data_IF_130753957462
#
_entry.id   IF_130753957462
#
_cell.length_a   1.000
_cell.length_b   1.000
_cell.length_c   1.000
_cell.angle_alpha   90.00
_cell.angle_beta   90.00
_cell.angle_gamma   90.00
#
_symmetry.space_group_name_H-M   'P 1'
#
loop_
_entity.id
_entity.type
_entity.pdbx_description
1 polymer ?
#
# COMPACT_ATOMS: atom_id res chain seq x y z
N UNK A 1 9.05 -19.14 0.19
CA UNK A 1 9.73 -19.59 0.99
C UNK A 1 10.04 -18.78 1.98
N UNK A 2 10.49 -19.41 3.34
CA UNK A 2 11.13 -18.41 4.51
C UNK A 2 12.09 -19.33 5.21
N UNK A 3 13.41 -18.81 5.16
CA UNK A 3 14.71 -19.65 6.60
C UNK A 3 13.84 -18.30 7.59
N UNK A 4 14.40 -18.75 8.99
CA UNK A 4 14.64 -17.96 10.28
C UNK A 4 15.60 -18.83 11.27
N UNK A 5 16.21 -17.82 12.26
CA UNK A 5 17.32 -18.47 12.79
C UNK A 5 16.66 -17.14 14.06
N UNK A 6 16.83 -18.28 15.21
CA UNK A 6 16.75 -16.98 16.48
C UNK A 6 17.35 -17.81 17.61
N UNK A 7 18.31 -16.50 18.53
CA UNK A 7 18.70 -17.08 19.76
C UNK A 7 18.32 -16.28 20.72
N UNK A 8 18.15 -16.96 22.40
CA UNK A 8 17.58 -16.56 23.24
C UNK A 8 18.67 -16.62 24.17
N UNK A 9 19.69 -15.47 24.59
CA UNK A 9 20.64 -15.72 26.08
C UNK A 9 20.13 -14.90 27.10
N UNK A 10 20.34 -15.65 27.96
CA UNK A 10 19.88 -15.19 29.76
C UNK A 10 20.76 -15.38 30.79
N UNK A 11 21.49 -14.31 31.50
CA UNK A 11 22.23 -14.20 32.34
C UNK A 11 22.09 -13.50 33.26
N UNK A 12 22.76 -13.64 34.41
CA UNK A 12 23.19 -12.91 35.10
C UNK A 12 23.90 -12.31 35.90
N UNK A 13 23.75 -10.57 35.69
CA UNK A 13 24.74 -9.91 35.52
C UNK A 13 24.89 -9.11 37.12
N UNK A 14 26.03 -9.35 38.32
CA UNK A 14 25.91 -8.70 39.42
C UNK A 14 24.40 -9.07 39.94
N UNK A 15 23.67 -10.03 40.12
CA UNK A 15 22.28 -10.11 40.42
C UNK A 15 21.22 -9.33 40.49
N UNK A 16 21.60 -9.39 38.16
CA UNK A 16 20.23 -8.31 37.71
C UNK A 16 20.01 -9.44 36.71
N UNK A 17 19.23 -9.60 36.20
CA UNK A 17 18.50 -10.63 34.83
C UNK A 17 18.75 -10.01 34.00
N UNK A 18 19.43 -9.86 32.68
CA UNK A 18 19.96 -9.69 31.34
C UNK A 18 19.12 -10.39 30.51
N UNK A 19 18.03 -10.59 29.73
CA UNK A 19 17.67 -11.27 28.66
C UNK A 19 17.79 -10.65 27.35
N UNK A 20 18.61 -11.51 26.03
CA UNK A 20 18.30 -11.03 24.95
C UNK A 20 17.95 -12.25 24.12
N UNK A 21 17.05 -11.49 23.14
CA UNK A 21 16.59 -12.09 21.85
C UNK A 21 16.93 -12.09 20.66
N UNK A 22 17.66 -12.05 19.91
CA UNK A 22 18.01 -12.17 18.30
C UNK A 22 17.93 -13.06 17.76
N UNK A 23 17.31 -12.55 16.10
CA UNK A 23 16.49 -13.21 15.73
C UNK A 23 17.10 -12.67 14.03
N UNK A 24 16.45 -13.47 13.14
CA UNK A 24 17.18 -13.37 11.38
C UNK A 24 15.91 -14.40 10.96
N UNK A 25 15.30 -13.37 9.96
CA UNK A 25 13.97 -13.98 8.91
C UNK A 25 14.65 -13.33 7.48
N UNK A 26 14.35 -14.65 6.43
CA UNK A 26 14.29 -14.16 5.13
C UNK A 26 13.37 -14.76 4.76
N UNK A 27 12.63 -14.00 3.94
CA UNK A 27 11.57 -14.45 2.63
C UNK A 27 11.57 -14.22 1.54
N UNK A 28 11.33 -15.40 0.68
CA UNK A 28 11.24 -15.30 -0.68
C UNK A 28 9.52 -15.72 -1.05
N UNK A 29 8.93 -14.44 -1.94
CA UNK A 29 7.58 -14.39 -2.50
C UNK A 29 7.96 -14.99 -4.10
N UNK A 30 7.13 -15.89 -4.90
CA UNK A 30 7.30 -15.92 -5.91
C UNK A 30 9.24 -17.01 -6.33
N UNK A 31 9.39 -18.00 -5.20
CA UNK A 31 10.95 -17.93 -5.50
C UNK A 31 10.63 -18.96 -7.08
N UNK A 32 11.79 -18.86 -7.56
CA UNK A 32 12.16 -19.93 -9.20
C UNK A 32 11.20 -19.27 -9.88
N UNK A 33 10.82 -17.66 -9.99
CA UNK A 33 10.44 -16.94 -11.16
C UNK A 33 11.41 -15.41 -11.36
N UNK A 34 11.20 -14.84 -12.21
CA UNK A 34 12.04 -13.53 -12.95
C UNK A 34 11.41 -12.64 -11.81
N UNK A 35 10.36 -12.84 -11.29
CA UNK A 35 9.64 -12.01 -10.32
C UNK A 35 9.51 -12.06 -8.90
N UNK A 36 10.75 -12.91 -8.58
CA UNK A 36 11.01 -13.10 -7.34
C UNK A 36 11.01 -12.15 -6.19
N UNK A 37 10.49 -11.83 -5.32
CA UNK A 37 10.36 -11.10 -3.94
C UNK A 37 11.08 -11.61 -2.93
N UNK A 38 12.42 -10.23 -2.46
CA UNK A 38 12.83 -10.95 -1.09
C UNK A 38 12.82 -10.38 0.13
N UNK A 39 12.86 -10.67 1.03
CA UNK A 39 12.85 -9.31 2.07
C UNK A 39 13.94 -9.99 3.54
N UNK A 40 14.87 -9.63 3.95
CA UNK A 40 15.76 -9.98 5.58
C UNK A 40 14.67 -9.13 6.62
N UNK A 41 14.49 -9.61 7.25
CA UNK A 41 14.29 -9.24 8.74
C UNK A 41 14.54 -9.54 9.80
N UNK A 42 15.55 -8.83 10.36
CA UNK A 42 16.62 -9.24 11.98
C UNK A 42 15.83 -8.42 12.75
N UNK A 43 15.88 -8.94 14.01
CA UNK A 43 15.19 -8.41 15.23
C UNK A 43 16.11 -8.61 16.41
N UNK A 44 16.06 -8.08 16.88
CA UNK A 44 16.96 -8.20 18.46
C UNK A 44 15.73 -7.10 19.52
N UNK A 45 15.83 -8.12 20.60
CA UNK A 45 15.28 -7.52 21.54
C UNK A 45 15.88 -8.36 23.01
N UNK A 46 15.87 -6.58 23.73
CA UNK A 46 16.97 -6.53 25.59
C UNK A 46 16.06 -6.27 26.46
N UNK A 47 15.92 -7.10 27.81
CA UNK A 47 15.28 -6.46 28.41
C UNK A 47 17.04 -6.85 29.76
N UNK A 48 16.93 -5.71 30.49
CA UNK A 48 17.55 -5.61 31.87
C UNK A 48 17.25 -4.92 33.27
N UNK A 49 17.24 -5.68 34.05
CA UNK A 49 17.26 -5.54 35.22
C UNK A 49 18.33 -4.50 35.69
N UNK A 50 17.64 -3.10 35.92
CA UNK A 50 18.47 -1.93 36.18
C UNK A 50 18.59 -1.56 37.52
N UNK A 51 17.84 -2.37 38.95
CA UNK A 51 17.79 -2.55 39.97
C UNK A 51 16.69 -3.10 40.29
N UNK A 52 16.87 -3.90 41.81
CA UNK A 52 15.77 -4.71 42.28
C UNK A 52 14.18 -3.92 41.77
N UNK A 53 13.34 -4.61 40.98
CA UNK A 53 12.18 -4.36 40.96
C UNK A 53 12.23 -3.27 39.72
N UNK A 54 13.34 -2.59 39.23
CA UNK A 54 12.83 -1.73 37.89
C UNK A 54 13.68 -2.30 36.51
N UNK A 55 12.82 -2.74 35.36
CA UNK A 55 13.02 -3.70 34.24
C UNK A 55 13.54 -2.42 33.20
N UNK A 56 14.42 -2.34 32.44
CA UNK A 56 14.00 -1.67 31.75
C UNK A 56 14.66 -2.34 29.94
N UNK A 57 13.69 -2.33 28.95
CA UNK A 57 12.91 -3.14 27.70
C UNK A 57 13.67 -2.03 26.67
N UNK A 58 14.31 -3.48 25.79
CA UNK A 58 14.62 -2.52 24.57
C UNK A 58 14.21 -2.73 23.13
N UNK A 59 13.76 -3.15 22.24
CA UNK A 59 13.26 -3.86 20.81
C UNK A 59 14.13 -2.98 19.91
N UNK A 60 14.40 -3.63 18.80
CA UNK A 60 14.37 -3.42 17.11
C UNK A 60 14.38 -4.02 16.57
N UNK A 61 13.35 -4.09 15.49
CA UNK A 61 13.35 -5.05 14.40
C UNK A 61 12.83 -4.48 12.85
N UNK A 62 13.20 -5.15 11.90
CA UNK A 62 12.36 -5.12 10.49
C UNK A 62 11.72 -6.10 10.09
N UNK A 63 10.52 -5.57 9.70
CA UNK A 63 9.40 -6.39 9.38
C UNK A 63 9.51 -6.63 8.40
N UNK A 64 8.90 -7.27 7.04
CA UNK A 64 8.40 -7.28 5.86
C UNK A 64 6.95 -8.02 5.25
N UNK A 65 6.67 -6.98 5.02
CA UNK A 65 5.30 -7.82 4.50
C UNK A 65 4.75 -8.36 2.99
N UNK A 66 4.66 -9.61 2.61
CA UNK A 66 4.80 -9.64 0.72
C UNK A 66 3.34 -8.92 0.20
N UNK A 67 3.56 -8.89 -0.88
CA UNK A 67 2.22 -7.94 -1.95
C UNK A 67 1.00 -8.77 -1.77
N UNK A 68 0.02 -8.74 -2.01
CA UNK A 68 -1.16 -9.25 -2.31
C UNK A 68 -1.35 -9.76 -3.55
N UNK A 69 -2.26 -10.93 -4.26
CA UNK A 69 -2.12 -11.01 -5.53
C UNK A 69 -3.04 -9.93 -6.05
N UNK A 70 -3.65 -8.88 -6.01
CA UNK A 70 -4.08 -7.93 -6.61
C UNK A 70 -2.84 -6.82 -7.32
N UNK A 71 -1.61 -7.16 -6.56
CA UNK A 71 -0.39 -6.60 -6.81
C UNK A 71 0.25 -7.48 -7.37
N UNK A 72 0.63 -8.24 -7.32
CA UNK A 72 1.46 -9.62 -7.74
C UNK A 72 0.88 -9.93 -9.37
N UNK A 73 -0.68 -9.74 -9.62
CA UNK A 73 -0.98 -10.06 -10.83
C UNK A 73 -2.10 -9.27 -10.86
N UNK A 74 -2.04 -8.46 -11.40
CA UNK A 74 -3.11 -7.02 -11.42
C UNK A 74 -4.03 -7.27 -12.71
N UNK A 75 -5.37 -7.02 -12.90
CA UNK A 75 -5.86 -6.69 -14.27
C UNK A 75 -5.60 -5.98 -15.03
N UNK A 76 -5.60 -6.38 -16.66
CA UNK A 76 -5.22 -5.39 -17.99
C UNK A 76 -6.39 -4.34 -17.83
N UNK A 77 -5.74 -3.14 -18.43
CA UNK A 77 -6.52 -2.12 -18.15
C UNK A 77 -7.33 -1.94 -19.28
N UNK A 78 -8.65 -1.90 -19.66
CA UNK A 78 -9.51 -1.34 -20.99
C UNK A 78 -9.76 -0.47 -21.12
N UNK A 79 -9.53 0.60 -22.22
CA UNK A 79 -9.96 1.54 -22.49
C UNK A 79 -10.73 1.87 -23.92
N UNK A 80 -12.01 1.78 -23.68
CA UNK A 80 -13.18 1.98 -24.21
C UNK A 80 -13.32 3.07 -25.23
N UNK A 81 -12.87 3.39 -26.47
CA UNK A 81 -13.20 4.58 -26.86
C UNK A 81 -14.54 4.52 -27.96
N UNK A 82 -15.41 5.28 -28.36
CA UNK A 82 -16.17 5.32 -29.75
C UNK A 82 -15.27 5.71 -30.62
N UNK A 83 -15.56 4.65 -31.72
CA UNK A 83 -14.55 4.77 -33.13
C UNK A 83 -16.10 5.30 -34.11
N UNK A 84 -16.99 5.12 -33.48
CA UNK A 84 -18.75 5.79 -34.12
C UNK A 84 -19.38 6.02 -33.06
N UNK A 85 -20.22 6.94 -32.66
CA UNK A 85 -21.86 7.03 -32.25
C UNK A 85 -22.80 7.13 -33.14
N UNK A 86 -23.41 6.72 -33.97
CA UNK A 86 -24.59 6.77 -34.50
C UNK A 86 -26.15 6.82 -34.02
N UNK A 87 -26.39 7.62 -33.12
CA UNK A 87 -27.62 7.22 -32.80
C UNK A 87 -28.68 7.79 -33.40
N UNK A 88 -29.79 6.67 -33.27
CA UNK A 88 -31.01 6.71 -33.92
C UNK A 88 -32.13 6.51 -32.98
N UNK A 89 -33.47 6.86 -32.79
CA UNK A 89 -34.38 6.69 -32.18
C UNK A 89 -34.88 5.25 -32.50
N UNK A 90 -34.85 4.81 -33.59
CA UNK A 90 -34.77 3.57 -34.16
C UNK A 90 -33.53 3.16 -34.24
N UNK A 91 -34.24 1.56 -33.04
CA UNK A 91 -32.58 1.24 -32.90
C UNK A 91 -32.18 0.14 -34.02
N UNK A 92 -33.09 -0.12 -35.27
CA UNK A 92 -32.46 -0.77 -36.38
C UNK A 92 -31.54 -0.05 -37.49
N UNK A 93 -31.69 1.80 -37.21
CA UNK A 93 -30.88 2.25 -37.93
C UNK A 93 -29.98 3.34 -37.01
N UNK A 94 -29.29 2.56 -35.78
CA UNK A 94 -28.62 2.97 -34.84
C UNK A 94 -27.26 2.39 -34.88
N UNK A 95 -26.06 2.77 -34.78
CA UNK A 95 -25.25 1.80 -34.80
C UNK A 95 -24.02 2.64 -33.86
N UNK A 96 -23.12 1.57 -32.98
CA UNK A 96 -22.00 2.00 -31.75
C UNK A 96 -21.08 1.69 -32.67
N UNK A 97 -19.99 1.88 -32.66
CA UNK A 97 -18.77 0.93 -32.78
C UNK A 97 -17.56 1.25 -31.55
N UNK A 98 -17.63 0.45 -31.13
CA UNK A 98 -16.29 0.96 -30.04
C UNK A 98 -14.83 0.44 -30.20
N UNK A 99 -13.48 0.73 -29.89
CA UNK A 99 -12.05 0.05 -30.10
C UNK A 99 -11.72 0.08 -28.82
N UNK A 100 -11.69 -0.82 -28.38
CA UNK A 100 -10.96 -1.16 -26.96
C UNK A 100 -9.55 -1.04 -27.23
N UNK A 101 -8.75 -0.62 -26.45
CA UNK A 101 -7.11 -0.78 -26.25
C UNK A 101 -7.09 -1.24 -24.68
N UNK A 102 -5.71 -2.25 -24.74
CA UNK A 102 -5.65 -2.71 -23.82
C UNK A 102 -4.11 -2.59 -23.21
N UNK A 103 -4.06 -2.80 -22.11
CA UNK A 103 -2.66 -2.15 -21.25
C UNK A 103 -2.18 -3.26 -20.46
N UNK A 104 -1.09 -3.67 -20.05
CA UNK A 104 -0.76 -4.28 -18.99
C UNK A 104 -0.10 -3.39 -18.33
N UNK A 105 -0.91 -3.67 -16.75
CA UNK A 105 -1.03 -2.72 -15.16
C UNK A 105 0.28 -3.51 -14.73
N UNK A 106 0.93 -4.54 -15.15
CA UNK A 106 2.35 -5.23 -14.28
C UNK A 106 3.05 -3.99 -13.88
N UNK A 107 3.98 -4.17 -12.33
CA UNK A 107 4.66 -3.73 -12.10
C UNK A 107 5.61 -4.44 -12.00
N UNK A 108 6.70 -4.76 -12.58
CA UNK A 108 8.26 -5.56 -12.56
C UNK A 108 9.30 -5.01 -11.27
N UNK A 109 8.80 -3.90 -11.14
CA UNK A 109 9.45 -2.83 -10.05
C UNK A 109 9.48 -3.22 -8.85
N UNK A 110 8.01 -3.90 -7.92
CA UNK A 110 7.26 -4.10 -7.18
C UNK A 110 8.06 -4.59 -6.16
N UNK A 111 8.28 -3.54 -4.85
CA UNK A 111 9.14 -4.16 -3.09
C UNK A 111 8.43 -4.67 -2.46
N UNK A 112 9.27 -5.51 -1.59
CA UNK A 112 8.08 -5.53 -0.69
C UNK A 112 8.22 -5.10 0.71
N UNK A 113 7.22 -4.63 1.14
CA UNK A 113 6.63 -3.43 2.31
C UNK A 113 7.56 -4.13 3.67
N UNK A 114 8.08 -2.75 4.13
CA UNK A 114 9.24 -2.95 4.95
C UNK A 114 9.24 -1.81 6.34
N UNK A 115 8.69 -2.90 7.55
CA UNK A 115 8.60 -1.78 8.68
C UNK A 115 9.39 -1.76 10.06
N UNK A 116 10.40 -0.94 10.02
CA UNK A 116 11.42 -0.82 10.73
C UNK A 116 10.65 -0.33 12.16
N UNK A 117 10.86 -0.74 13.76
CA UNK A 117 10.11 -0.75 14.25
C UNK A 117 11.75 -0.57 15.62
N UNK A 118 11.56 -0.07 16.57
CA UNK A 118 12.30 0.45 17.77
C UNK A 118 11.24 0.98 18.38
N UNK A 119 11.41 0.61 19.96
CA UNK A 119 10.66 0.10 20.77
C UNK A 119 11.64 0.49 22.34
N UNK A 120 10.96 0.76 23.61
CA UNK A 120 11.96 1.40 24.38
C UNK A 120 10.84 1.26 25.60
N UNK A 121 11.18 0.35 26.68
CA UNK A 121 9.87 0.20 27.88
C UNK A 121 10.64 0.35 29.19
N UNK A 122 9.92 0.83 30.22
CA UNK A 122 10.26 0.86 31.65
C UNK A 122 9.18 -0.34 32.27
N UNK A 123 9.54 -1.21 33.17
CA UNK A 123 8.54 -1.42 34.21
C UNK A 123 9.60 -1.53 35.55
N UNK A 124 7.99 -1.09 36.16
CA UNK A 124 8.94 -0.78 37.97
C UNK A 124 7.45 -1.66 38.59
N UNK A 125 8.39 -2.47 39.51
CA UNK A 125 7.19 -3.19 40.46
C UNK A 125 7.85 -2.83 41.67
N UNK A 126 6.61 -3.15 42.54
CA UNK A 126 7.06 -3.08 44.00
C UNK A 126 5.66 -3.85 44.60
N UNK A 127 6.15 -4.80 45.38
CA UNK A 127 4.88 -5.80 45.60
C UNK A 127 4.15 -6.28 44.62
N UNK A 128 2.05 -6.14 45.17
CA UNK A 128 1.57 -6.67 44.52
C UNK A 128 1.11 -5.48 42.40
N UNK A 129 1.94 -4.09 43.15
CA UNK A 129 1.59 -2.80 41.95
C UNK A 129 3.02 -3.22 40.99
N UNK A 130 2.64 -2.61 39.87
CA UNK A 130 3.12 -2.58 38.38
C UNK A 130 2.88 -1.28 37.73
N UNK A 131 3.90 -1.08 37.33
CA UNK A 131 3.77 0.72 36.38
C UNK A 131 4.45 0.22 35.14
N UNK A 132 4.23 0.32 34.13
CA UNK A 132 4.80 -0.16 32.79
C UNK A 132 4.54 0.89 31.86
N UNK A 133 5.52 1.50 30.96
CA UNK A 133 5.87 2.62 30.26
C UNK A 133 6.73 2.26 28.73
N UNK A 134 6.09 2.57 27.99
CA UNK A 134 6.52 2.40 26.33
C UNK A 134 6.08 2.61 25.26
N UNK A 135 7.57 3.21 24.88
CA UNK A 135 7.77 3.84 23.53
C UNK A 135 7.88 3.63 22.49
N UNK A 136 7.29 3.98 21.47
CA UNK A 136 8.09 3.13 20.07
C UNK A 136 8.09 4.50 18.69
N UNK A 137 8.56 3.80 17.85
CA UNK A 137 8.90 4.55 16.37
C UNK A 137 8.77 3.45 15.64
N UNK A 138 7.61 3.90 14.80
CA UNK A 138 8.13 2.72 13.60
C UNK A 138 7.46 3.29 12.14
N UNK A 139 8.79 2.91 11.23
CA UNK A 139 8.34 3.24 10.28
C UNK A 139 8.23 2.50 8.92
N UNK A 140 6.93 2.14 8.36
CA UNK A 140 6.97 1.59 7.03
C UNK A 140 7.03 2.07 5.74
N UNK A 141 7.96 1.47 4.79
CA UNK A 141 8.39 1.79 3.55
C UNK A 141 7.76 1.32 2.57
N UNK A 142 7.80 1.54 1.23
CA UNK A 142 7.08 0.63 0.27
C UNK A 142 6.04 0.02 0.17
N UNK A 143 4.98 1.21 0.93
CA UNK A 143 3.47 0.72 1.22
C UNK A 143 2.76 0.33 0.12
N UNK A 144 2.60 -0.84 -0.19
CA UNK A 144 1.55 -0.81 -1.67
C UNK A 144 0.35 0.00 -1.95
N UNK A 145 0.37 0.39 -3.33
CA UNK A 145 -0.87 1.22 -4.07
C UNK A 145 -1.11 0.85 -5.01
N UNK A 146 -2.39 1.46 -5.65
CA UNK A 146 -2.73 1.14 -7.09
C UNK A 146 -2.97 2.79 -7.61
N UNK A 147 -1.90 3.48 -8.12
CA UNK A 147 -1.97 4.41 -8.35
C UNK A 147 -1.39 4.38 -10.39
N UNK A 148 -1.79 5.86 -10.44
CA UNK A 148 -1.19 6.52 -12.25
C UNK A 148 -0.41 6.54 -11.94
N UNK A 149 0.87 5.91 -12.81
CA UNK A 149 2.23 6.51 -12.73
C UNK A 149 2.61 7.22 -14.05
N UNK A 150 3.55 7.39 -14.26
CA UNK A 150 3.82 8.02 -16.03
C UNK A 150 3.91 6.47 -16.77
N UNK A 151 4.34 5.66 -16.60
CA UNK A 151 3.91 4.40 -17.60
C UNK A 151 2.62 4.00 -17.88
N UNK A 152 1.56 4.83 -16.79
CA UNK A 152 -0.05 4.41 -17.20
C UNK A 152 -0.98 5.52 -17.56
N UNK A 153 0.27 6.53 -17.72
CA UNK A 153 -0.49 7.19 -18.99
C UNK A 153 0.01 7.06 -20.63
N UNK A 154 -1.19 6.20 -21.53
CA UNK A 154 -0.72 5.80 -22.62
C UNK A 154 -1.50 6.80 -23.90
N UNK A 155 -1.02 7.60 -24.65
CA UNK A 155 -1.28 7.90 -25.98
C UNK A 155 -1.54 6.89 -26.94
N UNK A 156 -3.69 6.68 -27.42
CA UNK A 156 -3.46 5.81 -28.14
C UNK A 156 -4.12 6.18 -29.43
N UNK A 157 -4.00 6.05 -30.21
CA UNK A 157 -4.87 5.55 -31.54
C UNK A 157 -6.23 5.03 -31.87
N UNK A 158 -7.12 5.69 -31.56
CA UNK A 158 -8.58 5.60 -32.15
C UNK A 158 -8.88 5.27 -33.64
N UNK A 159 -9.29 4.48 -34.05
CA UNK A 159 -9.54 4.41 -35.65
C UNK A 159 -11.04 5.21 -35.57
N UNK A 160 -11.44 6.61 -36.17
CA UNK A 160 -12.99 6.79 -36.04
C UNK A 160 -13.37 6.83 -37.85
N UNK A 161 -14.88 6.15 -37.59
CA UNK A 161 -15.50 6.39 -38.86
C UNK A 161 -15.86 7.33 -38.83
N UNK A 162 -16.84 7.49 -40.71
CA UNK A 162 -18.02 8.55 -40.78
C UNK A 162 -18.90 7.66 -41.25
N UNK A 163 -19.86 7.98 -41.37
CA UNK A 163 -21.38 7.49 -42.27
C UNK A 163 -21.45 8.15 -43.85
N UNK A 164 -21.28 6.89 -44.66
CA UNK A 164 -21.52 7.65 -45.90
C UNK A 164 -22.86 7.76 -46.33
N UNK A 165 -23.97 6.76 -45.98
CA UNK A 165 -25.12 6.60 -46.22
C UNK A 165 -25.86 6.52 -45.10
N UNK A 166 -27.08 6.63 -45.38
CA UNK A 166 -28.02 5.94 -44.06
C UNK A 166 -29.56 5.62 -44.87
N UNK A 167 -29.81 4.56 -45.04
CA UNK A 167 -30.92 4.21 -45.74
C UNK A 167 -32.08 3.59 -44.68
N UNK A 168 -33.43 4.18 -44.73
CA UNK A 168 -34.53 4.04 -43.86
C UNK A 168 -34.33 2.29 -43.46
N UNK A 169 -34.97 2.06 -42.14
CA UNK A 169 -34.62 0.85 -41.16
C UNK A 169 -33.76 0.06 -41.60
N UNK A 170 -32.91 0.67 -41.58
CA UNK A 170 -31.36 -0.47 -41.54
C UNK A 170 -30.05 0.57 -41.09
N UNK A 171 -29.28 0.15 -40.70
CA UNK A 171 -27.95 0.46 -40.28
C UNK A 171 -27.20 1.38 -41.46
N UNK A 172 -26.32 2.39 -40.57
CA UNK A 172 -25.69 3.00 -41.72
C UNK A 172 -24.64 2.51 -42.22
N UNK A 173 -24.40 2.74 -43.71
CA UNK A 173 -22.92 2.56 -44.06
C UNK A 173 -21.95 3.25 -44.33
N UNK A 174 -20.38 2.72 -43.31
CA UNK A 174 -19.73 3.64 -43.39
C UNK A 174 -18.40 3.97 -44.81
N UNK A 175 -18.35 5.04 -44.39
CA UNK A 175 -17.06 5.84 -45.46
C UNK A 175 -16.27 4.27 -45.22
N UNK A 176 -15.24 4.28 -46.54
CA UNK A 176 -14.18 3.46 -46.63
C UNK A 176 -13.10 4.51 -45.98
N UNK A 177 -13.21 5.57 -45.94
CA UNK A 177 -12.14 6.32 -45.47
C UNK A 177 -11.95 6.72 -44.27
N UNK A 178 -11.16 5.74 -43.49
CA UNK A 178 -10.82 5.65 -41.49
C UNK A 178 -9.46 6.93 -41.31
N UNK A 179 -10.21 7.70 -40.43
CA UNK A 179 -8.98 8.96 -39.63
C UNK A 179 -8.51 8.03 -38.38
N UNK A 180 -7.45 8.31 -37.28
CA UNK A 180 -7.38 7.86 -36.53
C UNK A 180 -6.92 9.40 -35.75
N UNK A 181 -7.81 8.50 -34.51
CA UNK A 181 -7.50 10.11 -33.94
C UNK A 181 -6.72 9.47 -32.15
N UNK A 182 -6.21 10.55 -31.80
CA UNK A 182 -4.76 10.24 -30.48
C UNK A 182 -5.80 10.40 -29.23
N UNK A 183 -5.79 9.50 -28.78
CA UNK A 183 -6.49 10.11 -27.07
C UNK A 183 -5.68 9.81 -25.97
N UNK A 184 -5.72 9.95 -24.83
CA UNK A 184 -5.25 9.34 -23.93
C UNK A 184 -5.68 8.69 -22.92
N UNK A 185 -5.16 7.55 -22.42
CA UNK A 185 -5.66 6.83 -21.88
C UNK A 185 -4.79 7.01 -20.37
N UNK A 186 -5.74 6.48 -19.26
CA UNK A 186 -4.72 6.17 -18.47
C UNK A 186 -5.41 5.66 -17.20
N UNK A 187 -4.56 4.35 -17.03
CA UNK A 187 -4.78 3.57 -15.23
C UNK A 187 -4.13 3.77 -14.16
N UNK A 188 -4.97 2.66 -13.41
CA UNK A 188 -3.67 2.47 -12.37
C UNK A 188 -2.94 1.05 -12.42
N UNK A 189 -1.49 0.69 -11.94
CA UNK A 189 -0.87 -0.12 -11.56
C UNK A 189 -0.40 0.02 -10.25
N UNK A 190 -0.36 -1.17 -9.79
CA UNK A 190 0.45 -1.05 -8.60
C UNK A 190 2.22 -0.22 -8.34
N UNK A 191 1.91 0.11 -7.10
CA UNK A 191 3.65 0.81 -6.68
C UNK A 191 3.35 0.21 -5.40
N UNK A 192 4.59 1.07 -5.01
CA UNK A 192 5.44 1.36 -3.38
C UNK A 192 5.27 2.64 -2.96
N UNK A 193 4.20 3.30 -3.28
CA UNK A 193 4.23 4.75 -2.84
C UNK A 193 3.65 5.72 -1.32
N UNK A 194 3.51 4.78 -0.36
CA UNK A 194 3.36 4.87 0.78
C UNK A 194 4.04 4.39 1.75
N UNK A 195 4.48 5.38 2.25
CA UNK A 195 5.35 5.62 3.68
C UNK A 195 4.67 5.96 4.62
N UNK A 196 4.40 5.19 5.87
CA UNK A 196 3.91 5.77 6.99
C UNK A 196 4.52 5.65 8.02
N UNK A 197 4.47 6.40 8.84
CA UNK A 197 5.33 6.95 10.18
C UNK A 197 4.54 6.60 11.79
N UNK A 198 4.41 6.07 12.54
CA UNK A 198 3.63 5.36 13.66
C UNK A 198 4.63 6.17 14.90
N UNK A 199 4.32 6.47 15.71
CA UNK A 199 4.87 6.78 17.09
C UNK A 199 3.66 6.98 18.22
N UNK A 200 4.42 6.29 19.11
CA UNK A 200 3.45 6.50 20.61
C UNK A 200 4.24 6.13 22.07
N UNK A 201 3.11 6.26 23.18
CA UNK A 201 3.48 5.74 24.23
C UNK A 201 2.52 5.31 24.73
N UNK A 202 2.66 4.04 25.34
CA UNK A 202 1.38 3.54 25.96
C UNK A 202 2.38 3.29 27.91
N UNK A 203 1.08 3.47 28.50
CA UNK A 203 1.29 2.98 29.90
C UNK A 203 -0.23 1.98 30.53
N UNK A 204 0.47 1.24 31.54
CA UNK A 204 -0.64 0.31 32.36
C UNK A 204 0.22 0.53 33.34
N UNK A 205 -0.84 0.68 34.49
CA UNK A 205 -0.39 0.92 36.00
C UNK A 205 -1.77 0.23 36.43
N UNK A 206 -1.02 -0.59 37.24
CA UNK A 206 -1.33 -1.50 38.40
C UNK A 206 -1.28 -0.71 39.75
N UNK A 207 -2.23 -0.41 40.59
CA UNK A 207 -1.63 -0.21 41.69
C UNK A 207 -1.90 -0.95 43.11
N UNK A 208 -2.42 -2.45 42.87
CA UNK A 208 -2.81 -3.13 43.67
C UNK A 208 -3.71 -3.30 44.26
N UNK A 209 -4.28 -3.96 45.44
CA UNK A 209 -5.09 -3.77 46.11
C UNK A 209 -4.53 -3.04 46.93
N UNK A 210 -5.57 -2.01 47.78
CA UNK A 210 -5.65 -0.95 49.13
C UNK A 210 -6.20 -1.58 50.01
N UNK A 211 -6.07 -2.32 51.11
CA UNK A 211 -6.46 -3.48 52.37
C UNK A 211 -7.33 -2.55 52.76
N UNK A 212 -7.07 -0.76 53.26
CA UNK A 212 -7.80 0.05 53.79
C UNK A 212 -9.18 -0.02 53.34
N UNK A 213 -9.32 -0.05 52.01
CA UNK A 213 -10.32 0.10 51.53
C UNK A 213 -11.57 -0.90 50.89
N UNK A 214 -10.34 -2.21 50.23
CA UNK A 214 -10.60 -3.40 49.95
C UNK A 214 -10.52 -3.04 48.34
N UNK A 215 -10.25 -1.96 47.83
CA UNK A 215 -10.11 -1.34 46.22
C UNK A 215 -9.27 -1.45 46.07
N UNK A 216 -9.18 -2.12 44.76
CA UNK A 216 -7.93 -2.11 43.22
C UNK A 216 -8.23 -0.67 42.38
N UNK A 217 -7.20 -0.42 41.70
CA UNK A 217 -6.98 1.18 40.79
C UNK A 217 -6.10 0.35 40.04
N UNK A 218 -6.65 0.41 38.44
CA UNK A 218 -5.70 0.02 37.35
C UNK A 218 -6.10 1.47 36.65
N UNK A 219 -4.94 1.96 36.00
CA UNK A 219 -5.13 2.88 35.25
C UNK A 219 -3.84 2.66 34.00
N UNK A 220 -4.74 2.35 32.64
CA UNK A 220 -3.98 2.34 31.29
C UNK A 220 -4.24 3.86 30.18
N UNK A 221 -3.71 3.72 29.16
CA UNK A 221 -3.72 5.06 28.32
C UNK A 221 -2.62 4.77 27.19
N UNK A 222 -2.87 5.31 25.98
CA UNK A 222 -2.06 5.60 25.09
C UNK A 222 -1.80 6.91 24.51
N UNK A 223 -1.05 7.37 23.66
CA UNK A 223 -1.07 7.85 23.18
C UNK A 223 -0.38 7.77 21.56
N UNK A 224 -0.83 8.17 20.11
CA UNK A 224 -0.92 7.56 19.07
C UNK A 224 -0.67 8.51 18.08
N UNK A 225 0.28 8.65 17.18
CA UNK A 225 0.23 9.61 16.71
C UNK A 225 1.39 8.78 14.79
N UNK A 226 0.01 9.30 14.33
CA UNK A 226 0.16 8.47 12.51
C UNK A 226 0.38 9.63 11.42
N UNK A 227 1.41 9.93 10.56
CA UNK A 227 1.85 10.32 9.67
C UNK A 227 1.90 9.36 8.25
N UNK A 228 0.78 10.05 7.10
CA UNK A 228 1.10 8.98 5.79
C UNK A 228 1.81 10.02 5.23
N UNK A 229 2.82 9.57 4.23
CA UNK A 229 3.17 10.09 3.21
C UNK A 229 2.92 9.69 1.90
N UNK A 230 2.61 10.05 1.46
CA UNK A 230 1.17 9.45 -0.29
C UNK A 230 3.23 10.10 -1.52
N UNK A 231 3.65 9.64 -1.95
CA UNK A 231 4.24 9.83 -3.20
C UNK A 231 3.54 10.01 -4.07
N UNK A 232 2.73 11.02 -4.47
CA UNK A 232 1.99 11.26 -5.69
C UNK A 232 2.33 12.12 -6.69
N UNK A 233 3.06 11.51 -7.53
CA UNK A 233 2.81 12.30 -9.47
C UNK A 233 1.94 12.88 -9.64
N UNK A 234 1.20 14.09 -9.65
CA UNK A 234 0.04 14.64 -9.82
C UNK A 234 0.51 14.93 -11.73
N UNK A 235 -0.19 14.78 -12.03
CA UNK A 235 -0.25 14.61 -13.89
C UNK A 235 -1.46 14.78 -14.14
N UNK A 236 -2.10 16.03 -14.40
CA UNK A 236 -3.54 16.33 -15.04
C UNK A 236 -3.48 16.53 -16.35
N UNK A 237 -4.16 15.45 -16.66
CA UNK A 237 -3.81 14.96 -18.21
C UNK A 237 -5.75 15.39 -18.86
N UNK A 238 -5.57 16.38 -19.27
CA UNK A 238 -6.78 17.51 -20.03
C UNK A 238 -7.16 17.02 -20.84
N UNK A 239 -8.17 16.08 -20.62
CA UNK A 239 -9.23 15.63 -21.59
C UNK A 239 -9.79 16.27 -22.46
N UNK A 240 -9.39 16.97 -23.70
CA UNK A 240 -9.93 17.04 -24.87
C UNK A 240 -11.22 16.79 -25.64
N UNK A 241 -12.29 16.65 -25.21
CA UNK A 241 -13.61 16.06 -26.15
C UNK A 241 -13.24 16.32 -27.53
N UNK A 242 -13.30 15.86 -28.06
CA UNK A 242 -13.43 15.94 -29.84
C UNK A 242 -14.98 16.18 -30.28
N UNK A 243 -15.45 16.71 -29.95
CA UNK A 243 -17.18 17.05 -30.17
C UNK A 243 -17.78 18.48 -30.78
N UNK A 244 -17.34 19.14 -31.70
CA UNK A 244 -17.19 20.46 -32.72
C UNK A 244 -16.47 20.36 -33.57
N UNK A 245 -16.35 20.95 -34.59
CA UNK A 245 -15.66 21.54 -35.69
C UNK A 245 -15.41 23.16 -35.29
N UNK A 246 -15.50 23.85 -34.01
CA UNK A 246 -14.34 25.07 -34.30
C UNK A 246 -14.46 25.32 -33.03
N UNK A 247 -14.05 26.33 -32.73
CA UNK A 247 -12.26 26.57 -31.94
C UNK A 247 -12.38 26.27 -30.22
N UNK A 248 -10.98 26.11 -30.12
CA UNK A 248 -10.74 25.15 -29.08
C UNK A 248 -10.89 25.61 -27.73
N UNK A 249 -11.35 25.38 -26.57
CA UNK A 249 -11.33 25.46 -25.00
C UNK A 249 -10.95 24.27 -24.55
N UNK A 250 -9.87 24.27 -23.70
CA UNK A 250 -9.74 22.96 -22.74
C UNK A 250 -9.40 23.89 -21.52
N UNK A 251 -10.46 23.30 -20.93
CA UNK A 251 -10.59 23.65 -19.62
C UNK A 251 -9.83 22.85 -18.00
#
# INVERSE_FOLDING_TARGET
MGLYLEDRYSMQIADRNLHIQAGLRWDQVQPFTNNTLSALSPRINASFELVKNLTLRGGYGITAKSPTLLYLYPDRAYYDAFSLNYYKENPAEALALVTTRVFDTANPDLKMTKTSKKEIGLDFFSGKRRFSVNGYYEQTKNGYEMNTNLNSVQFVGIPIYTVQSAPAGSKPILSPDVTTSTFVATYSSPSNNNDILNKGIEFDFDFGRFDNIRTSFVLNGAYLSTKINEQYSLYSVAECSQSNPYPYRCI
#
